data_IF_196738310222
#
_entry.id   IF_196738310222
#
_cell.length_a   1.000
_cell.length_b   1.000
_cell.length_c   1.000
_cell.angle_alpha   90.00
_cell.angle_beta   90.00
_cell.angle_gamma   90.00
#
_symmetry.space_group_name_H-M   'P 1'
#
loop_
_entity.id
_entity.type
_entity.pdbx_description
1 polymer ?
#
# COMPACT_ATOMS: atom_id res chain seq x y z
N UNK A 1 0.25 -13.78 -6.31
CA UNK A 1 0.84 -14.25 -7.39
C UNK A 1 0.36 -13.17 -8.61
N UNK A 2 -0.09 -12.27 -8.76
CA UNK A 2 -0.02 -11.34 -9.34
C UNK A 2 1.91 -10.45 -9.80
N UNK A 3 2.27 -10.18 -9.23
CA UNK A 3 3.40 -9.57 -9.03
C UNK A 3 4.50 -10.41 -10.15
N UNK A 4 4.79 -11.61 -9.51
CA UNK A 4 5.61 -12.84 -10.53
C UNK A 4 4.97 -12.75 -12.05
N UNK A 5 3.72 -12.88 -12.06
CA UNK A 5 3.18 -12.78 -13.98
C UNK A 5 3.04 -11.43 -14.20
N UNK A 6 3.38 -10.50 -13.95
CA UNK A 6 3.30 -9.04 -14.44
C UNK A 6 5.11 -8.85 -14.63
N UNK A 7 5.82 -9.13 -14.09
CA UNK A 7 7.39 -8.43 -13.76
C UNK A 7 8.01 -9.75 -14.13
N UNK A 8 7.88 -11.27 -14.12
CA UNK A 8 8.81 -12.14 -14.31
C UNK A 8 9.59 -12.71 -13.35
N UNK A 9 10.49 -13.64 -13.25
CA UNK A 9 10.92 -14.13 -12.11
C UNK A 9 12.09 -13.82 -11.22
N UNK A 10 12.16 -12.28 -11.60
CA UNK A 10 13.39 -11.74 -10.82
C UNK A 10 13.20 -10.03 -10.22
N UNK A 11 12.01 -10.04 -9.58
CA UNK A 11 11.27 -9.33 -8.67
C UNK A 11 11.93 -9.67 -7.32
N UNK A 12 12.62 -8.81 -7.42
CA UNK A 12 13.16 -8.60 -5.56
C UNK A 12 12.45 -7.82 -4.97
N UNK A 13 11.49 -8.81 -3.88
CA UNK A 13 10.41 -8.42 -3.04
C UNK A 13 11.02 -7.65 -1.68
N UNK A 14 11.02 -7.23 -0.90
CA UNK A 14 11.78 -6.53 0.28
C UNK A 14 10.55 -5.74 1.66
N UNK A 15 10.75 -5.83 2.65
CA UNK A 15 10.02 -5.13 3.50
C UNK A 15 8.25 -5.49 3.45
N UNK A 16 8.11 -6.77 2.87
CA UNK A 16 6.49 -7.37 3.02
C UNK A 16 6.18 -7.94 4.77
N UNK A 17 7.69 -8.26 5.09
CA UNK A 17 7.17 -8.65 6.72
C UNK A 17 7.07 -7.69 7.70
N UNK A 18 7.05 -6.09 6.95
CA UNK A 18 7.02 -5.01 8.03
C UNK A 18 5.62 -4.55 8.70
N UNK A 19 4.88 -5.49 8.12
CA UNK A 19 3.27 -5.67 8.94
C UNK A 19 2.06 -4.27 8.90
N UNK A 20 2.81 -3.09 8.51
CA UNK A 20 2.40 -1.80 8.40
C UNK A 20 3.11 -0.90 7.69
N UNK A 21 2.60 0.01 7.09
CA UNK A 21 3.33 1.32 6.37
C UNK A 21 4.34 1.89 7.27
N UNK A 22 3.91 2.36 8.88
CA UNK A 22 4.69 2.65 9.87
C UNK A 22 6.07 2.12 9.80
N UNK A 23 6.05 0.96 9.78
CA UNK A 23 7.46 0.07 9.70
C UNK A 23 7.88 0.06 8.81
N UNK A 24 7.04 0.16 7.15
CA UNK A 24 7.87 0.43 5.83
C UNK A 24 8.48 1.27 6.04
N UNK A 25 8.08 2.66 6.20
CA UNK A 25 9.06 3.45 6.31
C UNK A 25 10.14 3.85 6.64
N UNK A 26 10.51 3.13 8.06
CA UNK A 26 11.92 3.03 8.86
C UNK A 26 12.80 2.38 7.87
N UNK A 27 11.80 1.08 7.61
CA UNK A 27 12.70 -0.10 6.75
C UNK A 27 13.39 0.89 5.21
N UNK A 28 12.06 1.61 4.86
CA UNK A 28 13.01 2.22 3.64
C UNK A 28 13.67 3.39 3.60
N UNK A 29 13.55 4.18 5.18
CA UNK A 29 14.52 5.13 5.46
C UNK A 29 15.95 4.53 5.93
N UNK A 30 16.26 3.75 6.32
CA UNK A 30 17.32 2.65 6.81
C UNK A 30 18.16 2.30 5.43
N UNK A 31 17.50 1.58 4.91
CA UNK A 31 17.85 1.12 3.42
C UNK A 31 18.46 2.13 2.43
N UNK A 32 17.96 3.75 2.35
CA UNK A 32 18.22 4.70 1.50
C UNK A 32 19.51 5.09 2.00
N UNK A 33 19.59 5.48 3.82
CA UNK A 33 20.70 5.92 3.96
C UNK A 33 22.29 4.95 4.09
N UNK A 34 21.65 3.72 3.51
CA UNK A 34 23.08 3.24 2.93
C UNK A 34 23.20 3.50 1.70
N UNK A 35 22.74 4.00 0.84
CA UNK A 35 23.26 4.48 -0.27
C UNK A 35 23.58 5.51 -0.89
N UNK A 36 24.50 6.02 -1.68
CA UNK A 36 25.25 7.51 -1.41
C UNK A 36 24.20 8.22 -2.94
N UNK A 37 23.25 8.64 -2.69
CA UNK A 37 22.95 9.86 -3.48
C UNK A 37 21.36 9.89 -2.94
N UNK A 38 20.25 10.31 -4.04
CA UNK A 38 19.03 10.85 -3.99
C UNK A 38 18.66 9.27 -4.52
N UNK A 39 17.01 8.63 -4.31
CA UNK A 39 16.44 7.85 -4.66
C UNK A 39 15.19 8.44 -5.19
N UNK A 40 14.79 8.24 -6.22
CA UNK A 40 12.97 8.42 -6.37
C UNK A 40 12.12 6.98 -6.58
N UNK A 41 11.16 7.10 -5.49
CA UNK A 41 10.18 5.94 -5.18
C UNK A 41 8.61 6.31 -6.21
N UNK A 42 8.14 5.18 -6.64
CA UNK A 42 7.02 5.17 -7.23
C UNK A 42 6.35 4.67 -6.42
N UNK A 43 4.75 5.39 -5.79
CA UNK A 43 4.24 5.07 -4.59
C UNK A 43 2.38 5.34 -5.72
N UNK A 44 2.26 3.47 -6.14
CA UNK A 44 0.94 2.98 -6.51
C UNK A 44 0.20 3.50 -5.26
N UNK A 45 -1.00 4.08 -5.31
CA UNK A 45 -1.30 4.34 -3.72
C UNK A 45 -3.25 4.55 -4.10
N UNK A 46 -3.57 4.23 -3.15
CA UNK A 46 -5.35 4.66 -3.59
C UNK A 46 -5.33 5.98 -3.32
N UNK A 47 -6.77 6.26 -4.17
CA UNK A 47 -7.22 7.58 -4.01
C UNK A 47 -7.55 8.75 -2.52
N UNK A 48 -8.08 7.52 -1.62
CA UNK A 48 -8.64 7.61 -0.34
C UNK A 48 -7.18 8.32 0.29
N UNK A 49 -6.94 9.30 1.12
CA UNK A 49 -5.55 9.22 1.51
C UNK A 49 -5.14 9.10 3.35
N UNK A 50 -5.45 8.37 3.44
CA UNK A 50 -4.95 7.54 5.32
C UNK A 50 -3.71 6.82 5.37
N UNK A 51 -3.10 7.21 4.53
CA UNK A 51 -1.21 6.62 4.15
C UNK A 51 -0.39 7.15 5.19
N UNK A 52 0.29 6.28 6.02
CA UNK A 52 1.26 7.18 7.04
C UNK A 52 2.34 7.10 5.92
N UNK A 53 2.85 6.32 5.45
CA UNK A 53 4.07 6.14 4.08
C UNK A 53 4.47 7.56 3.86
N UNK A 54 3.26 8.32 2.91
CA UNK A 54 3.88 9.43 2.15
C UNK A 54 3.94 10.31 3.19
N UNK A 55 3.45 10.30 4.14
CA UNK A 55 4.32 11.66 5.30
C UNK A 55 5.26 11.43 5.74
N UNK A 56 5.14 10.24 5.87
CA UNK A 56 6.92 9.79 6.82
C UNK A 56 8.38 10.06 5.40
N UNK A 57 7.83 9.41 4.31
CA UNK A 57 9.17 9.48 3.10
C UNK A 57 9.19 10.85 2.80
N UNK A 58 8.37 11.75 2.74
CA UNK A 58 8.30 12.83 1.71
C UNK A 58 9.05 14.14 2.49
N UNK A 59 9.41 13.85 3.70
CA UNK A 59 9.85 14.65 4.58
C UNK A 59 11.68 14.06 4.83
N UNK A 60 11.89 12.82 4.21
CA UNK A 60 13.14 12.57 4.50
C UNK A 60 14.54 12.91 3.12
N UNK A 61 15.62 13.57 3.59
CA UNK A 61 16.52 14.04 2.98
C UNK A 61 17.18 12.71 2.07
N UNK A 62 17.08 12.92 0.93
CA UNK A 62 17.30 11.97 0.06
C UNK A 62 16.22 11.05 -0.50
N UNK A 63 15.14 11.15 -0.15
CA UNK A 63 13.85 10.69 -0.78
C UNK A 63 13.51 11.82 -1.44
N UNK A 64 12.94 11.05 -2.90
CA UNK A 64 11.92 11.80 -3.70
C UNK A 64 10.80 10.79 -4.07
N UNK A 65 9.33 11.37 -3.14
CA UNK A 65 8.39 10.46 -3.58
C UNK A 65 7.69 10.79 -4.80
N UNK A 66 7.45 9.90 -5.44
CA UNK A 66 6.18 9.70 -6.67
C UNK A 66 4.93 9.20 -6.67
N UNK A 67 3.57 10.23 -6.25
CA UNK A 67 2.71 8.85 -5.71
C UNK A 67 1.93 8.51 -7.10
N UNK A 68 1.39 7.66 -7.31
CA UNK A 68 0.06 7.23 -8.57
C UNK A 68 -0.81 6.66 -8.33
N UNK A 69 -2.10 7.51 -8.61
CA UNK A 69 -3.70 6.89 -7.68
C UNK A 69 -3.75 5.30 -8.63
N UNK A 70 -3.94 4.53 -8.41
CA UNK A 70 -4.21 3.24 -9.39
C UNK A 70 -5.53 2.29 -8.82
N UNK A 71 -6.07 2.89 -7.83
CA UNK A 71 -7.08 2.46 -7.68
C UNK A 71 -7.76 3.33 -6.58
N UNK A 72 -9.38 3.50 -6.70
CA UNK A 72 -10.28 3.92 -5.85
C UNK A 72 -11.20 2.97 -5.29
N UNK A 73 -11.39 3.78 -3.55
CA UNK A 73 -12.69 2.47 -2.94
C UNK A 73 -14.19 3.31 -3.25
N UNK A 74 -14.88 2.43 -3.93
CA UNK A 74 -16.48 2.29 -3.88
C UNK A 74 -16.93 1.70 -3.31
N UNK A 75 -18.44 2.46 -2.78
CA UNK A 75 -18.91 1.50 -1.72
C UNK A 75 -19.60 0.74 -3.34
N UNK A 76 -19.75 -0.78 -2.50
CA UNK A 76 -20.65 -1.80 -3.39
C UNK A 76 -22.04 -1.66 -3.73
N UNK A 77 -22.88 -1.38 -4.76
CA UNK A 77 -23.35 -1.29 -5.29
C UNK A 77 -24.92 -2.29 -4.23
N UNK A 78 -24.44 -3.36 -3.98
CA UNK A 78 -25.45 -5.26 -3.31
C UNK A 78 -24.63 -4.85 -1.73
N UNK A 79 -23.93 -4.23 -1.35
CA UNK A 79 -23.59 -4.89 -0.12
C UNK A 79 -25.04 -4.72 0.99
N UNK A 80 -25.62 -3.45 1.13
CA UNK A 80 -26.93 -3.52 1.51
C UNK A 80 -27.59 -4.40 1.55
N UNK A 81 -28.00 -4.80 0.71
CA UNK A 81 -29.27 -6.19 0.29
C UNK A 81 -28.40 -7.74 0.73
N UNK A 82 -26.92 -7.94 0.13
CA UNK A 82 -26.01 -9.04 0.70
C UNK A 82 -26.15 -9.01 2.11
N UNK A 83 -25.87 -7.83 2.76
CA UNK A 83 -26.21 -7.91 4.26
C UNK A 83 -27.66 -8.34 4.97
N UNK A 84 -28.58 -7.83 4.30
CA UNK A 84 -29.53 -8.12 4.98
C UNK A 84 -30.06 -9.84 4.69
N UNK A 85 -29.72 -10.27 3.50
CA UNK A 85 -29.86 -11.27 3.19
C UNK A 85 -29.03 -12.13 4.30
N UNK A 86 -27.78 -11.96 4.40
CA UNK A 86 -27.06 -12.90 5.44
C UNK A 86 -27.59 -12.35 6.56
N UNK A 87 -27.85 -11.61 7.04
CA UNK A 87 -28.68 -11.36 8.81
C UNK A 87 -29.64 -11.94 8.76
N UNK A 88 -30.84 -11.99 7.51
CA UNK A 88 -31.71 -13.05 7.91
C UNK A 88 -31.64 -14.55 7.92
N UNK A 89 -30.72 -14.98 6.95
CA UNK A 89 -30.50 -16.32 6.70
C UNK A 89 -29.50 -17.21 7.90
N UNK A 90 -28.55 -16.15 7.89
CA UNK A 90 -27.72 -16.59 9.13
C UNK A 90 -27.93 -16.25 10.84
N UNK A 91 -28.87 -16.07 10.79
CA UNK A 91 -29.69 -15.25 12.28
C UNK A 91 -28.77 -14.54 13.05
N UNK A 92 -28.60 -13.09 13.50
CA UNK A 92 -27.91 -12.81 14.85
C UNK A 92 -28.92 -13.30 16.05
N UNK A 93 -28.51 -13.99 16.49
CA UNK A 93 -29.23 -14.55 17.89
C UNK A 93 -29.38 -13.27 18.85
#
# INVERSE_FOLDING_TARGET
NLVKELFGSTVNISGAETGGGESLADFIIKDVHNIDGKINLLFPCAQARLDILPKRLSNEQGIHLDEIIVYETIPSDSLDQELQEYLTTQGVR
#
